data_IF_834099191710
#
_entry.id   IF_834099191710
#
_cell.length_a   1.000
_cell.length_b   1.000
_cell.length_c   1.000
_cell.angle_alpha   90.00
_cell.angle_beta   90.00
_cell.angle_gamma   90.00
#
_symmetry.space_group_name_H-M   'P 1'
#
loop_
_entity.id
_entity.type
_entity.pdbx_description
1 polymer ?
#
# COMPACT_ATOMS: atom_id res chain seq x y z
N UNK A 1 12.29 -12.05 -3.56
CA UNK A 1 13.32 -11.17 -3.13
C UNK A 1 12.67 -10.12 -3.06
N UNK A 2 12.94 -8.79 -2.10
CA UNK A 2 12.09 -8.12 -1.63
C UNK A 2 12.95 -6.41 -2.12
N UNK A 3 14.25 -6.72 -2.08
CA UNK A 3 15.63 -5.43 -1.97
C UNK A 3 16.40 -6.16 -2.83
N UNK A 4 17.30 -4.80 -3.36
CA UNK A 4 18.43 -4.90 -4.07
C UNK A 4 19.35 -3.68 -2.78
N UNK A 5 20.09 -4.26 -2.50
CA UNK A 5 20.90 -3.14 -1.82
C UNK A 5 20.28 -2.57 -0.60
N UNK A 6 20.30 -1.11 -0.58
CA UNK A 6 19.17 0.03 -0.07
C UNK A 6 18.05 0.09 -0.78
N UNK A 7 17.50 -0.07 -1.97
CA UNK A 7 16.39 0.08 -2.25
C UNK A 7 15.12 -1.21 -2.73
N UNK A 8 14.16 -0.97 -2.77
CA UNK A 8 13.03 -2.17 -2.83
C UNK A 8 13.42 -2.47 -4.17
N UNK A 9 13.05 -4.17 -4.25
CA UNK A 9 12.94 -4.63 -5.58
C UNK A 9 11.94 -4.46 -6.66
N UNK A 10 10.91 -3.68 -6.39
CA UNK A 10 10.11 -2.89 -7.09
C UNK A 10 10.42 -1.89 -7.11
N UNK A 11 11.26 -0.91 -7.11
CA UNK A 11 11.83 0.65 -7.52
C UNK A 11 13.21 0.48 -8.28
N UNK A 12 13.86 -0.36 -8.25
CA UNK A 12 14.99 -1.11 -8.60
C UNK A 12 14.18 -0.98 -10.19
N UNK A 13 13.28 -1.87 -10.36
CA UNK A 13 12.80 -2.14 -12.12
C UNK A 13 12.33 -1.20 -12.21
N UNK A 14 11.84 -0.23 -11.70
CA UNK A 14 10.99 0.94 -11.92
C UNK A 14 11.53 2.27 -12.47
N UNK A 15 13.32 2.41 -11.72
CA UNK A 15 13.80 3.42 -12.17
C UNK A 15 14.87 3.14 -12.54
N UNK A 16 15.64 1.87 -12.41
CA UNK A 16 17.32 1.51 -12.76
C UNK A 16 17.64 1.54 -11.17
N UNK A 17 18.40 0.95 -10.59
CA UNK A 17 19.14 0.75 -9.61
C UNK A 17 20.12 2.32 -9.10
N UNK A 18 19.32 3.02 -8.43
CA UNK A 18 20.32 4.21 -8.56
C UNK A 18 20.05 4.58 -6.84
N UNK A 19 21.12 4.77 -6.13
CA UNK A 19 21.04 5.36 -4.78
C UNK A 19 20.54 6.44 -4.34
N UNK A 20 20.62 7.24 -5.66
CA UNK A 20 19.52 8.61 -4.97
C UNK A 20 18.38 8.32 -4.87
N UNK A 21 17.51 7.25 -4.54
CA UNK A 21 15.93 6.49 -4.41
C UNK A 21 16.53 6.08 -3.21
N UNK A 22 17.62 5.78 -2.44
CA UNK A 22 17.65 4.77 -1.14
C UNK A 22 18.77 6.28 -0.30
N UNK A 23 18.41 6.32 1.21
CA UNK A 23 19.11 6.74 1.95
C UNK A 23 19.79 6.02 3.59
N UNK A 24 20.95 6.03 3.81
CA UNK A 24 21.13 5.55 5.48
C UNK A 24 20.41 6.67 6.68
N UNK A 25 19.43 6.14 7.03
CA UNK A 25 18.82 6.69 8.61
C UNK A 25 18.18 7.67 7.87
N UNK A 26 17.21 8.70 8.62
CA UNK A 26 16.13 9.65 8.69
C UNK A 26 16.48 10.57 7.11
N UNK A 27 16.65 10.42 6.19
CA UNK A 27 16.73 11.17 5.31
C UNK A 27 15.33 10.81 4.28
N UNK A 28 15.48 12.48 3.41
CA UNK A 28 14.84 12.19 2.52
C UNK A 28 15.07 11.90 1.11
N UNK A 29 14.39 11.10 0.19
CA UNK A 29 15.12 10.22 -0.86
C UNK A 29 13.90 10.92 -2.57
N UNK A 30 15.05 10.43 -3.55
CA UNK A 30 14.41 11.26 -5.11
C UNK A 30 13.15 11.14 -4.88
N UNK A 31 12.19 12.09 -5.37
CA UNK A 31 10.97 12.48 -5.36
C UNK A 31 10.57 11.28 -6.69
N UNK A 32 9.18 10.72 -6.83
CA UNK A 32 8.97 10.03 -8.07
C UNK A 32 7.61 10.86 -8.66
N UNK A 33 8.61 11.56 -9.98
CA UNK A 33 7.61 11.96 -10.85
C UNK A 33 6.28 11.93 -10.91
N UNK A 34 5.88 10.59 -10.89
CA UNK A 34 4.34 10.07 -11.21
C UNK A 34 3.55 10.59 -10.16
N UNK A 35 3.91 10.55 -8.45
CA UNK A 35 3.70 10.68 -7.31
C UNK A 35 2.16 12.06 -7.96
N UNK A 36 1.45 11.60 -7.28
CA UNK A 36 -0.14 12.79 -7.45
C UNK A 36 -0.36 13.41 -8.84
N UNK A 37 0.17 12.61 -9.91
CA UNK A 37 0.39 13.39 -11.18
C UNK A 37 -0.38 12.55 -11.86
N UNK A 38 -2.00 12.75 -12.14
CA UNK A 38 -3.00 12.50 -12.78
C UNK A 38 -3.11 12.66 -14.26
N UNK A 39 -2.46 13.31 -14.73
CA UNK A 39 -2.24 13.81 -16.12
C UNK A 39 -1.79 12.30 -17.11
N UNK A 40 -0.67 11.84 -16.37
CA UNK A 40 0.49 10.88 -17.05
C UNK A 40 -0.53 10.15 -17.13
N UNK A 41 -0.24 9.37 -18.53
CA UNK A 41 -2.21 8.14 -19.01
C UNK A 41 -1.12 6.70 -19.27
N UNK A 42 0.57 6.94 -19.80
CA UNK A 42 1.84 6.22 -20.18
C UNK A 42 3.08 6.70 -19.29
N UNK A 43 3.43 6.28 -18.39
CA UNK A 43 4.42 6.01 -17.67
C UNK A 43 5.98 6.73 -18.34
N UNK A 44 5.53 5.37 -19.81
CA UNK A 44 7.24 4.89 -19.98
C UNK A 44 7.18 6.11 -20.74
N UNK A 45 6.28 6.57 -21.84
CA UNK A 45 6.70 7.69 -22.76
C UNK A 45 6.73 9.21 -22.20
N UNK A 46 6.19 9.86 -20.75
CA UNK A 46 5.72 10.55 -20.33
C UNK A 46 6.89 10.85 -19.38
N UNK A 47 7.70 9.99 -18.40
CA UNK A 47 8.70 10.02 -17.38
C UNK A 47 10.01 8.71 -17.58
N UNK A 48 9.73 8.23 -18.52
CA UNK A 48 10.91 6.94 -18.97
C UNK A 48 10.65 6.05 -17.45
N UNK A 49 9.79 5.92 -16.56
CA UNK A 49 9.34 5.14 -15.77
C UNK A 49 8.59 3.56 -16.25
N UNK A 50 8.76 2.76 -15.25
CA UNK A 50 7.67 0.96 -15.73
C UNK A 50 7.44 0.75 -14.23
N UNK A 51 6.40 1.79 -13.99
CA UNK A 51 6.03 0.95 -12.69
C UNK A 51 6.28 -0.52 -12.58
N UNK A 52 6.26 -0.78 -11.10
CA UNK A 52 6.42 -1.90 -11.11
C UNK A 52 5.43 -2.45 -9.43
N UNK A 53 4.75 -3.86 -9.56
CA UNK A 53 4.50 -4.18 -8.24
C UNK A 53 4.92 -5.66 -8.02
N UNK A 54 5.09 -5.88 -7.32
CA UNK A 54 5.63 -7.67 -6.71
C UNK A 54 4.12 -8.68 -6.70
N UNK A 55 4.13 -9.27 -7.19
CA UNK A 55 3.24 -10.30 -6.90
C UNK A 55 3.52 -11.71 -6.05
N UNK A 56 3.35 -10.53 -4.54
CA UNK A 56 3.67 -11.30 -3.72
C UNK A 56 2.83 -12.56 -2.44
N UNK A 57 3.48 -13.46 -2.36
CA UNK A 57 2.33 -14.46 -1.95
C UNK A 57 3.71 -15.74 -1.53
N UNK A 58 3.56 -16.36 0.00
CA UNK A 58 4.20 -17.00 0.24
C UNK A 58 3.89 -19.02 -0.22
N UNK A 59 2.85 -18.55 -1.26
CA UNK A 59 2.80 -19.91 -2.08
C UNK A 59 2.46 -19.46 -3.36
N UNK A 60 2.46 -20.64 -4.52
CA UNK A 60 2.09 -20.77 -6.29
C UNK A 60 0.61 -20.45 -5.39
N UNK A 61 -0.26 -21.46 -4.52
CA UNK A 61 -1.63 -21.61 -4.56
C UNK A 61 -2.25 -19.87 -3.99
N UNK A 62 -1.75 -19.82 -3.08
CA UNK A 62 -1.66 -17.93 -2.29
C UNK A 62 -1.91 -16.98 -3.42
N UNK A 63 -0.46 -17.11 -4.34
CA UNK A 63 -0.34 -16.57 -5.59
C UNK A 63 -1.51 -16.02 -6.73
N UNK A 64 -2.36 -17.59 -6.36
CA UNK A 64 -3.55 -17.73 -7.46
C UNK A 64 -4.79 -17.48 -6.60
N UNK A 65 -4.67 -17.27 -5.43
CA UNK A 65 -5.95 -16.86 -4.51
C UNK A 65 -5.98 -15.16 -5.07
N UNK A 66 -4.50 -14.67 -4.95
CA UNK A 66 -4.47 -13.15 -5.34
C UNK A 66 -4.47 -12.67 -6.30
N UNK A 67 -4.36 -13.72 -7.61
CA UNK A 67 -5.02 -12.94 -8.66
C UNK A 67 -6.18 -13.20 -8.68
N UNK A 68 -6.96 -14.26 -8.20
CA UNK A 68 -8.53 -14.48 -8.39
C UNK A 68 -8.90 -13.44 -7.59
N UNK A 69 -8.70 -12.64 -6.36
CA UNK A 69 -9.08 -11.52 -6.20
C UNK A 69 -9.42 -10.43 -6.93
N UNK A 70 -8.18 -10.02 -7.61
CA UNK A 70 -7.53 -8.66 -8.85
C UNK A 70 -9.07 -8.92 -10.02
N UNK A 71 -8.98 -10.39 -10.19
CA UNK A 71 -9.71 -10.48 -11.41
C UNK A 71 -11.77 -10.54 -10.89
N UNK A 72 -12.05 -10.95 -9.67
CA UNK A 72 -13.04 -11.06 -9.04
C UNK A 72 -13.27 -9.27 -8.77
N UNK A 73 -12.56 -8.71 -8.83
CA UNK A 73 -12.78 -7.23 -7.94
C UNK A 73 -13.48 -6.11 -9.93
N UNK A 74 -12.58 -6.52 -10.73
CA UNK A 74 -12.37 -5.67 -12.10
C UNK A 74 -13.73 -4.94 -12.69
N UNK A 75 -14.08 -3.87 -12.53
CA UNK A 75 -15.06 -3.40 -12.90
C UNK A 75 -16.43 -3.45 -12.18
N UNK A 76 -15.81 -4.11 -10.90
CA UNK A 76 -17.73 -4.36 -9.60
C UNK A 76 -18.50 -2.85 -9.08
N UNK A 77 -17.11 -2.03 -8.81
CA UNK A 77 -17.37 -0.94 -7.87
C UNK A 77 -18.14 -1.30 -6.34
N UNK A 78 -17.33 -2.60 -5.77
CA UNK A 78 -18.18 -3.27 -4.69
C UNK A 78 -18.05 -1.85 -3.69
N UNK A 79 -19.26 -1.96 -3.32
CA UNK A 79 -19.42 -1.75 -1.90
C UNK A 79 -18.85 -1.67 -0.96
N UNK A 80 -18.11 -1.31 -0.12
CA UNK A 80 -17.15 -1.01 1.22
C UNK A 80 -16.84 0.18 1.95
N UNK A 81 -16.00 -0.53 2.57
CA UNK A 81 -15.98 1.17 3.68
C UNK A 81 -14.01 1.08 4.21
N UNK A 82 -13.88 2.54 3.59
CA UNK A 82 -12.41 3.10 3.94
C UNK A 82 -12.17 3.62 5.65
N UNK A 83 -11.21 1.85 6.50
CA UNK A 83 -11.10 2.21 7.89
C UNK A 83 -9.52 2.66 7.80
N UNK A 84 -9.72 4.31 8.36
CA UNK A 84 -8.80 4.89 9.08
C UNK A 84 -8.22 5.03 9.88
N UNK A 85 -7.37 4.22 10.49
CA UNK A 85 -7.24 4.17 11.78
C UNK A 85 -6.07 5.05 12.56
N UNK A 86 -6.33 5.88 13.37
CA UNK A 86 -5.60 6.84 14.45
C UNK A 86 -4.78 5.94 15.41
N UNK A 87 -4.06 5.38 15.58
CA UNK A 87 -3.32 4.48 16.71
C UNK A 87 -3.16 5.26 17.88
N UNK A 88 -2.23 4.27 18.55
CA UNK A 88 -2.13 4.75 19.81
C UNK A 88 -0.17 4.66 19.88
N UNK A 89 -0.03 4.40 18.78
CA UNK A 89 1.54 4.61 18.35
C UNK A 89 2.05 6.34 17.86
N UNK A 90 2.58 7.41 18.84
CA UNK A 90 2.72 8.15 18.47
C UNK A 90 3.68 8.92 16.78
N UNK A 91 4.46 7.77 17.45
CA UNK A 91 5.76 7.49 16.29
C UNK A 91 5.76 6.79 14.98
N UNK A 92 4.62 6.60 15.16
CA UNK A 92 3.84 5.91 13.69
C UNK A 92 2.66 6.06 13.19
N UNK A 93 1.53 7.02 14.12
CA UNK A 93 0.31 7.49 13.72
C UNK A 93 0.47 8.88 12.66
N UNK A 94 1.63 9.29 12.30
CA UNK A 94 1.93 10.53 11.35
C UNK A 94 0.87 10.39 10.23
N UNK A 95 0.89 9.61 9.78
CA UNK A 95 -0.71 8.84 8.97
C UNK A 95 -1.72 9.79 8.90
N UNK A 96 -2.31 9.89 10.28
CA UNK A 96 -3.40 10.08 10.94
C UNK A 96 -4.03 11.48 10.28
N UNK A 97 -2.59 12.51 10.64
CA UNK A 97 -2.96 13.67 10.00
C UNK A 97 -3.30 14.21 8.76
N UNK A 98 -3.54 13.07 7.81
CA UNK A 98 -3.90 13.12 6.94
C UNK A 98 -5.44 12.84 6.69
N UNK A 99 -6.33 11.95 7.52
CA UNK A 99 -7.16 11.19 7.20
C UNK A 99 -8.40 12.01 6.33
N UNK A 100 -8.65 13.12 7.58
CA UNK A 100 -9.51 14.16 6.72
C UNK A 100 -9.66 14.29 5.81
N UNK A 101 -8.56 15.13 5.42
CA UNK A 101 -8.10 15.28 3.62
C UNK A 101 -8.76 13.67 3.04
N UNK A 102 -8.36 12.46 3.33
CA UNK A 102 -8.39 11.42 2.67
C UNK A 102 -10.01 11.11 2.57
N UNK A 103 -10.23 11.45 3.36
CA UNK A 103 -12.22 11.66 3.38
C UNK A 103 -12.93 11.82 2.54
N UNK A 104 -12.40 13.69 2.41
CA UNK A 104 -12.55 14.74 1.60
C UNK A 104 -12.67 14.01 -0.01
N UNK A 105 -11.49 13.77 -0.22
CA UNK A 105 -10.83 13.31 -1.54
C UNK A 105 -11.68 12.16 -2.43
N UNK A 106 -11.97 11.27 -1.53
CA UNK A 106 -12.90 9.94 -1.92
C UNK A 106 -14.01 10.76 -2.50
N UNK A 107 -14.64 11.97 -2.21
CA UNK A 107 -15.93 12.37 -2.54
C UNK A 107 -16.90 11.60 -2.24
N UNK A 108 -18.23 12.12 -2.07
CA UNK A 108 -19.63 11.40 -1.60
C UNK A 108 -19.89 10.26 -2.38
N UNK A 109 -20.64 9.55 -1.43
CA UNK A 109 -21.04 7.95 -1.65
C UNK A 109 -19.85 6.97 -1.82
N UNK A 110 -18.91 7.68 -0.77
CA UNK A 110 -17.89 6.12 -0.19
C UNK A 110 -18.11 6.11 1.65
N UNK A 111 -18.19 5.36 2.19
CA UNK A 111 -18.16 5.35 3.17
C UNK A 111 -16.36 5.34 4.05
N UNK A 112 -16.28 6.17 4.66
CA UNK A 112 -14.89 6.58 5.14
C UNK A 112 -15.46 6.72 6.57
N UNK A 113 -14.39 5.57 7.50
CA UNK A 113 -14.75 5.84 9.18
C UNK A 113 -13.24 5.99 9.33
N UNK A 114 -12.79 7.05 10.03
CA UNK A 114 -11.89 7.59 10.86
C UNK A 114 -11.85 6.91 12.09
N UNK A 115 -11.00 5.98 12.84
CA UNK A 115 -11.54 5.43 13.88
C UNK A 115 -9.94 5.57 15.02
N UNK A 116 -10.41 5.82 16.46
CA UNK A 116 -9.32 5.95 17.37
C UNK A 116 -9.12 4.63 17.29
N UNK A 117 -8.78 3.99 17.26
CA UNK A 117 -8.21 2.57 17.98
C UNK A 117 -6.85 1.64 17.13
N UNK A 118 -6.45 1.11 17.85
CA UNK A 118 -4.77 -0.05 17.23
C UNK A 118 -5.79 -1.35 16.54
N UNK A 119 -6.93 -1.69 16.67
CA UNK A 119 -7.29 -2.86 15.58
C UNK A 119 -8.62 -2.44 14.99
N UNK A 120 -8.71 -3.09 13.99
CA UNK A 120 -9.83 -3.28 13.31
C UNK A 120 -10.95 -4.60 13.63
N UNK A 121 -12.01 -5.02 14.03
CA UNK A 121 -12.36 -5.90 14.00
C UNK A 121 -13.65 -6.20 13.67
N UNK A 122 -14.07 -7.33 13.38
CA UNK A 122 -15.06 -8.18 12.77
C UNK A 122 -16.03 -7.36 11.54
N UNK A 123 -14.88 -6.17 10.79
CA UNK A 123 -15.33 -5.65 9.86
C UNK A 123 -16.09 -6.49 8.64
N UNK A 124 -17.04 -5.92 7.91
CA UNK A 124 -17.44 -7.26 6.49
C UNK A 124 -17.30 -6.72 4.88
N UNK A 125 -17.11 -5.52 5.17
CA UNK A 125 -17.11 -4.55 4.12
C UNK A 125 -15.37 -3.98 3.83
N UNK A 126 -14.43 -4.25 4.23
CA UNK A 126 -13.21 -3.14 4.25
C UNK A 126 -12.79 -3.07 2.56
N UNK A 127 -12.57 -2.05 2.13
CA UNK A 127 -12.67 -1.58 1.07
C UNK A 127 -11.12 -1.09 1.13
N UNK A 128 -10.91 -0.14 2.27
CA UNK A 128 -9.35 0.08 2.77
C UNK A 128 -8.82 0.38 4.00
N UNK A 129 -8.12 -0.21 4.48
CA UNK A 129 -7.65 0.10 5.53
C UNK A 129 -6.17 0.54 5.88
N UNK A 130 -5.93 1.62 6.25
CA UNK A 130 -4.57 2.38 6.35
C UNK A 130 -4.77 2.48 8.29
N UNK A 131 -3.56 1.96 9.00
CA UNK A 131 -2.81 2.14 10.04
C UNK A 131 -1.41 2.58 10.07
N UNK A 132 -1.09 2.87 11.52
CA UNK A 132 0.25 3.12 11.81
C UNK A 132 1.19 2.54 13.14
N UNK A 133 0.55 0.99 12.98
CA UNK A 133 1.12 0.41 14.09
C UNK A 133 2.08 -0.92 13.55
N UNK A 134 3.42 -1.24 14.49
CA UNK A 134 4.73 -2.33 14.14
C UNK A 134 3.72 -3.45 13.72
N UNK A 135 3.00 -4.10 14.00
CA UNK A 135 1.91 -5.22 14.48
C UNK A 135 0.38 -4.71 14.19
N UNK A 136 -0.10 -5.09 13.42
CA UNK A 136 -1.51 -5.05 13.69
C UNK A 136 -2.39 -6.39 13.62
N UNK A 137 -3.34 -6.35 14.91
CA UNK A 137 -4.21 -7.56 15.10
C UNK A 137 -5.41 -7.39 14.96
N UNK A 138 -5.68 -8.49 14.82
CA UNK A 138 -7.38 -9.15 14.41
C UNK A 138 -7.55 -8.80 12.76
N UNK A 139 -6.33 -8.97 12.24
CA UNK A 139 -6.83 -9.10 10.67
C UNK A 139 -7.71 -10.38 10.47
N UNK A 140 -7.50 -11.49 10.43
CA UNK A 140 -8.69 -12.23 9.81
C UNK A 140 -9.70 -12.19 10.59
N UNK A 141 -10.05 -11.33 11.37
CA UNK A 141 -11.32 -11.06 12.06
C UNK A 141 -12.33 -10.31 10.90
N UNK A 142 -11.89 -8.99 10.02
CA UNK A 142 -12.16 -8.92 9.09
C UNK A 142 -12.40 -9.68 8.04
N UNK A 143 -13.45 -8.80 6.92
CA UNK A 143 -13.75 -9.49 5.45
C UNK A 143 -13.22 -8.51 4.67
N UNK A 144 -12.20 -8.57 3.57
CA UNK A 144 -11.96 -7.79 2.77
C UNK A 144 -12.52 -7.86 1.90
N UNK A 145 -13.16 -6.80 0.72
CA UNK A 145 -13.81 -7.12 -0.47
C UNK A 145 -12.23 -7.36 -1.22
N UNK A 146 -13.00 -8.02 -2.78
CA UNK A 146 -12.26 -7.65 -3.88
C UNK A 146 -12.13 -6.52 -4.38
N UNK A 147 -10.41 -6.47 -4.43
CA UNK A 147 -9.65 -5.33 -4.71
C UNK A 147 -9.25 -4.27 -3.25
N UNK A 148 -9.39 -5.04 -2.17
CA UNK A 148 -9.09 -4.07 -1.21
C UNK A 148 -8.10 -3.86 -1.16
N UNK A 149 -7.35 -2.60 -0.35
CA UNK A 149 -6.06 -2.75 0.04
C UNK A 149 -5.94 -2.27 1.18
N UNK A 150 -4.63 -2.54 2.03
CA UNK A 150 -4.45 -2.29 3.18
C UNK A 150 -3.25 -2.25 3.80
N UNK A 151 -2.48 -1.08 4.32
CA UNK A 151 -1.16 -0.80 5.01
C UNK A 151 -1.03 -0.39 6.49
N UNK A 152 0.25 -0.78 6.46
CA UNK A 152 0.68 -0.09 7.68
C UNK A 152 1.74 0.79 8.03
N UNK A 153 1.57 1.90 8.56
CA UNK A 153 3.30 2.62 8.55
C UNK A 153 4.38 2.22 9.61
N UNK A 154 4.72 1.25 8.96
CA UNK A 154 5.62 1.08 9.86
C UNK A 154 7.06 0.33 8.77
N UNK A 155 8.52 0.50 9.82
CA UNK A 155 9.30 0.36 9.31
C UNK A 155 9.78 -1.09 8.77
N UNK A 156 10.62 -1.74 8.12
CA UNK A 156 10.46 -3.18 7.74
C UNK A 156 9.51 -3.73 7.45
N UNK A 157 8.58 -3.17 7.08
CA UNK A 157 7.14 -4.16 6.94
C UNK A 157 7.31 -4.83 5.10
N UNK A 158 8.53 -4.26 4.20
CA UNK A 158 8.65 -4.64 3.10
C UNK A 158 9.36 -5.68 3.13
N UNK A 159 9.88 -6.53 4.18
CA UNK A 159 10.64 -7.31 4.56
C UNK A 159 9.25 -9.07 4.64
N UNK A 160 9.24 -9.23 3.26
CA UNK A 160 8.36 -10.16 3.09
C UNK A 160 8.93 -11.51 3.33
N UNK A 161 8.77 -11.73 4.78
CA UNK A 161 8.64 -13.25 5.23
C UNK A 161 7.10 -13.67 5.31
N UNK A 162 7.05 -15.32 4.95
CA UNK A 162 6.37 -16.29 4.72
C UNK A 162 5.59 -16.86 6.26
N UNK A 163 4.66 -16.70 6.39
CA UNK A 163 4.27 -18.12 7.55
C UNK A 163 3.65 -17.15 9.07
N UNK A 164 4.07 -16.17 9.26
CA UNK A 164 3.42 -15.18 9.98
C UNK A 164 4.72 -14.81 10.95
N UNK A 165 5.72 -15.33 10.35
CA UNK A 165 7.01 -15.01 10.90
C UNK A 165 6.74 -13.38 11.04
N UNK A 166 7.71 -12.79 12.05
CA UNK A 166 7.84 -11.21 12.15
C UNK A 166 9.19 -11.21 10.66
N UNK A 167 9.22 -9.68 10.65
CA UNK A 167 10.41 -9.09 9.83
C UNK A 167 11.94 -9.63 10.74
N UNK A 168 12.72 -9.86 10.39
CA UNK A 168 14.13 -9.25 11.13
C UNK A 168 14.18 -8.36 12.17
N UNK A 169 13.34 -7.53 11.91
CA UNK A 169 12.89 -6.27 12.78
C UNK A 169 12.29 -6.05 14.21
N UNK A 170 11.54 -7.34 13.43
CA UNK A 170 10.13 -7.90 14.64
C UNK A 170 9.21 -7.19 14.39
N UNK A 171 8.65 -6.46 13.16
CA UNK A 171 7.51 -5.74 12.90
C UNK A 171 6.29 -6.56 11.97
N UNK A 172 5.16 -6.40 11.47
CA UNK A 172 4.51 -7.13 10.80
C UNK A 172 4.65 -7.18 9.39
N UNK A 173 5.29 -8.43 8.86
CA UNK A 173 5.54 -7.99 7.17
C UNK A 173 3.92 -7.88 6.38
N UNK A 174 4.09 -6.62 5.16
CA UNK A 174 2.85 -6.73 4.57
C UNK A 174 2.48 -7.69 3.99
N UNK A 175 2.75 -8.97 3.65
CA UNK A 175 2.36 -9.84 3.37
C UNK A 175 1.61 -10.40 4.05
N UNK A 176 1.39 -10.38 5.28
CA UNK A 176 -0.16 -10.58 6.07
C UNK A 176 -1.67 -9.71 5.77
N UNK A 177 -1.29 -8.33 5.07
CA UNK A 177 -2.23 -8.00 4.37
C UNK A 177 -2.60 -9.21 3.21
N UNK A 178 -2.09 -9.51 2.46
CA UNK A 178 -2.20 -10.18 1.47
C UNK A 178 -2.90 -11.56 2.00
N UNK A 179 -2.35 -12.46 2.90
CA UNK A 179 -2.78 -13.43 3.47
C UNK A 179 -4.43 -13.14 4.27
N UNK A 180 -4.74 -12.31 5.28
CA UNK A 180 -5.85 -11.83 5.43
C UNK A 180 -7.09 -11.65 4.49
N UNK A 181 -6.57 -11.14 3.30
CA UNK A 181 -7.62 -10.98 2.23
C UNK A 181 -7.43 -9.64 1.48
N UNK A 182 -6.44 -8.75 1.79
CA UNK A 182 -6.21 -7.73 1.02
C UNK A 182 -5.72 -8.30 -0.74
N UNK A 183 -5.98 -6.98 -1.41
CA UNK A 183 -5.38 -7.46 -2.89
C UNK A 183 -4.23 -6.53 -3.52
N UNK A 184 -4.03 -5.68 -2.39
CA UNK A 184 -2.83 -4.72 -2.49
C UNK A 184 -2.01 -4.21 -0.87
N UNK A 185 -1.14 -4.21 -0.76
CA UNK A 185 0.00 -4.11 0.01
C UNK A 185 0.94 -3.05 0.10
N UNK A 186 1.65 -2.56 1.01
CA UNK A 186 2.83 -1.88 0.72
C UNK A 186 3.53 -1.60 2.02
N UNK A 187 5.22 -1.86 2.01
CA UNK A 187 5.92 -2.01 3.01
C UNK A 187 7.62 -1.57 2.84
N UNK A 188 7.80 -0.96 3.69
CA UNK A 188 9.49 -0.50 3.54
C UNK A 188 10.46 -1.44 3.75
N UNK A 189 11.59 -1.71 2.73
CA UNK A 189 12.55 -2.37 2.82
C UNK A 189 13.46 -2.38 3.83
N UNK A 190 13.32 -1.33 4.61
CA UNK A 190 14.96 -0.43 5.20
C UNK A 190 13.80 0.20 6.20
N UNK A 191 14.59 0.64 7.22
CA UNK A 191 14.08 2.21 7.54
C UNK A 191 14.03 3.11 7.78
N UNK A 192 12.56 3.57 7.22
CA UNK A 192 12.33 4.88 6.68
C UNK A 192 12.12 5.95 8.27
N UNK A 193 12.58 6.17 8.87
CA UNK A 193 12.21 7.19 10.25
C UNK A 193 11.07 7.43 10.18
N UNK A 194 9.84 6.98 10.10
CA UNK A 194 8.20 6.95 9.57
C UNK A 194 8.17 8.76 8.54
N UNK A 195 8.90 8.57 8.29
CA UNK A 195 8.78 9.71 6.94
C UNK A 195 7.88 9.94 6.12
N UNK A 196 6.09 10.71 6.04
CA UNK A 196 4.98 10.25 5.59
C UNK A 196 5.27 10.16 3.99
N UNK A 197 6.18 10.76 3.53
CA UNK A 197 6.44 10.99 1.57
C UNK A 197 7.25 9.71 1.42
N UNK A 198 8.00 8.63 2.24
CA UNK A 198 8.12 7.11 1.87
C UNK A 198 7.07 6.58 2.11
N UNK A 199 5.97 6.62 2.55
CA UNK A 199 4.56 5.68 2.55
C UNK A 199 3.23 6.16 1.69
N UNK A 200 2.46 5.04 1.28
CA UNK A 200 1.23 5.40 0.45
C UNK A 200 0.41 6.96 1.04
N UNK A 201 0.13 7.70 0.61
CA UNK A 201 -0.74 8.69 1.11
C UNK A 201 -2.20 8.33 0.92
N UNK A 202 -3.18 8.04 1.81
CA UNK A 202 -4.10 7.59 1.98
C UNK A 202 -5.08 8.25 0.86
N UNK A 203 -4.89 9.63 0.62
CA UNK A 203 -5.82 10.30 0.36
C UNK A 203 -5.34 9.91 -1.51
N UNK A 204 -4.78 10.11 -1.99
CA UNK A 204 -4.11 10.22 -3.33
C UNK A 204 -4.65 8.71 -3.46
N UNK A 205 -4.04 7.53 -2.96
CA UNK A 205 -4.04 6.22 -3.40
C UNK A 205 -5.50 5.85 -3.20
N UNK A 206 -6.43 6.59 -2.65
CA UNK A 206 -8.30 6.03 -2.61
C UNK A 206 -8.46 6.99 -4.12
N UNK A 207 -8.23 8.12 -4.20
CA UNK A 207 -8.96 8.99 -5.41
C UNK A 207 -8.19 8.45 -6.41
N UNK A 208 -6.89 8.26 -6.54
CA UNK A 208 -7.08 7.20 -8.36
C UNK A 208 -7.45 6.11 -8.73
N UNK A 209 -7.23 5.20 -7.11
CA UNK A 209 -8.04 3.93 -7.63
C UNK A 209 -9.23 4.38 -7.73
N UNK A 210 -10.07 4.83 -7.03
CA UNK A 210 -11.70 5.17 -7.64
C UNK A 210 -11.82 5.74 -8.59
N UNK A 211 -11.19 6.16 -9.12
CA UNK A 211 -10.84 7.12 -10.40
C UNK A 211 -11.23 6.32 -11.55
N UNK A 212 -10.64 4.86 -10.93
CA UNK A 212 -10.67 3.41 -11.90
C UNK A 212 -9.10 3.71 -12.83
N UNK A 213 -8.04 3.81 -12.15
CA UNK A 213 -6.87 3.44 -12.44
C UNK A 213 -6.68 2.10 -11.77
N UNK A 214 -5.53 1.53 -12.17
CA UNK A 214 -4.99 -0.10 -12.05
C UNK A 214 -4.74 0.47 -10.21
N UNK A 215 -4.63 -0.83 -9.54
CA UNK A 215 -3.73 -0.83 -8.22
C UNK A 215 -2.06 -0.43 -8.42
N UNK A 216 -1.38 -0.65 -9.49
CA UNK A 216 -0.50 -0.40 -9.90
C UNK A 216 0.12 0.86 -9.88
N UNK A 217 -0.75 1.63 -10.88
CA UNK A 217 -0.93 3.01 -11.08
C UNK A 217 -1.22 3.74 -10.08
N UNK A 218 -2.53 3.58 -8.90
CA UNK A 218 -2.64 4.44 -7.94
C UNK A 218 -1.59 4.64 -6.51
N UNK A 219 -1.00 3.04 -6.81
CA UNK A 219 -0.03 3.07 -5.02
C UNK A 219 1.28 3.82 -5.99
N UNK A 220 2.30 3.60 -7.44
CA UNK A 220 2.88 4.88 -7.93
C UNK A 220 2.42 6.25 -8.08
N UNK A 221 1.43 6.35 -7.62
CA UNK A 221 0.81 7.68 -7.80
C UNK A 221 0.72 8.36 -6.00
N UNK A 222 0.64 7.81 -5.20
CA UNK A 222 0.54 7.98 -4.15
C UNK A 222 1.92 7.80 -2.91
N UNK A 223 2.67 7.54 -3.63
CA UNK A 223 4.00 7.64 -2.76
C UNK A 223 4.75 8.38 -3.47
N UNK A 224 5.63 9.65 -2.99
CA UNK A 224 6.30 10.12 -2.88
C UNK A 224 7.94 10.23 -3.25
N UNK A 225 8.46 9.00 -2.33
CA UNK A 225 9.63 8.91 -2.02
C UNK A 225 9.67 7.10 -2.22
N UNK A 226 9.55 6.55 -3.29
CA UNK A 226 9.16 5.20 -3.17
C UNK A 226 10.77 4.32 -2.90
N UNK A 227 11.59 5.21 -2.83
CA UNK A 227 13.02 3.92 -3.74
C UNK A 227 13.22 2.67 -1.99
N UNK A 228 12.69 3.32 -1.47
CA UNK A 228 12.72 2.47 0.29
C UNK A 228 11.56 1.28 0.58
N UNK A 229 10.74 1.43 -0.48
CA UNK A 229 8.96 0.90 -0.38
C UNK A 229 9.14 -0.22 -1.38
N UNK A 230 8.28 -1.44 -1.08
CA UNK A 230 8.27 -2.68 -1.97
C UNK A 230 6.55 -2.64 -2.00
N UNK A 231 5.83 -2.17 -3.32
CA UNK A 231 4.91 -2.76 -3.71
C UNK A 231 4.41 -3.84 -3.70
N UNK A 232 3.14 -5.19 -3.33
CA UNK A 232 3.15 -6.04 -3.62
C UNK A 232 1.23 -5.98 -3.43
N UNK A 233 0.76 -7.23 -4.58
CA UNK A 233 -0.79 -6.87 -4.38
C UNK A 233 -0.80 -7.50 -6.05
N UNK A 234 -1.79 -7.50 -6.55
CA UNK A 234 -2.23 -8.04 -7.61
C UNK A 234 -2.50 -6.64 -8.82
N UNK A 235 -1.30 -6.41 -9.76
CA UNK A 235 -1.29 -5.30 -10.13
C UNK A 235 -2.20 -4.09 -11.25
N UNK A 236 -3.20 -5.70 -11.49
CA UNK A 236 -4.07 -4.54 -12.83
C UNK A 236 -5.47 -4.46 -11.89
N UNK A 237 -5.59 -4.95 -10.67
CA UNK A 237 -7.29 -5.05 -10.25
C UNK A 237 -7.07 -3.50 -10.49
N UNK A 238 -8.57 -3.37 -10.59
CA UNK A 238 -9.38 -2.30 -11.63
C UNK A 238 -10.91 -2.21 -10.51
N UNK A 239 -11.06 -2.07 -9.45
CA UNK A 239 -12.57 -2.12 -9.35
C UNK A 239 -13.41 -1.27 -9.60
N UNK A 240 -13.23 0.44 -9.62
CA UNK A 240 -13.43 1.44 -10.56
C UNK A 240 -13.10 1.70 -11.92
N UNK A 241 -12.46 0.35 -13.10
CA UNK A 241 -13.34 0.63 -13.82
C UNK A 241 -13.83 1.43 -14.65
N UNK A 242 -13.51 2.66 -15.27
CA UNK A 242 -14.37 3.31 -16.32
C UNK A 242 -14.28 2.68 -17.94
#
# INVERSE_FOLDING_TARGET
PYRVGCLSITTAFAFGYDTRHCAEGCRFTRINPFFANGSVRRPWDALGIRPTMLLAAASPDQARRLIGRGLAADGTRPPGTAYLLSSSDPARNGRALGYDRARAAVGEGFRVQILKADALRNARDVMFYFTGLATVQELNSNRFRPGAVADHLTSYGGQLTPGGEPTEAGQMSALRWLEAGATGSYGTVVEPCSIPAKFPDPALLMLFYRRGDTLIEAYWRSVAMPGQGVFIGEPLARPWRR
#
